data_IF_349741770221
#
_entry.id   IF_349741770221
#
_cell.length_a   1.000
_cell.length_b   1.000
_cell.length_c   1.000
_cell.angle_alpha   90.00
_cell.angle_beta   90.00
_cell.angle_gamma   90.00
#
_symmetry.space_group_name_H-M   'P 1'
#
loop_
_entity.id
_entity.type
_entity.pdbx_description
1 polymer ?
#
# COMPACT_ATOMS: atom_id res chain seq x y z
N UNK A 1 -36.02 5.76 -8.28
CA UNK A 1 -35.68 4.59 -7.67
C UNK A 1 -34.93 5.00 -6.74
N UNK A 2 -34.83 5.54 -5.53
CA UNK A 2 -33.94 5.91 -4.84
C UNK A 2 -33.04 4.74 -4.00
N UNK A 3 -31.87 4.65 -5.01
CA UNK A 3 -30.86 3.88 -3.75
C UNK A 3 -30.86 4.71 -2.21
N UNK A 4 -30.93 3.65 -0.96
CA UNK A 4 -30.44 3.74 -0.47
C UNK A 4 -29.44 4.05 -0.21
N UNK A 5 -28.54 5.19 0.02
CA UNK A 5 -27.25 5.10 -0.39
C UNK A 5 -26.60 4.73 1.45
N UNK A 6 -26.16 3.29 1.74
CA UNK A 6 -25.54 3.55 2.91
C UNK A 6 -24.66 3.96 3.45
N UNK A 7 -25.07 5.25 4.13
CA UNK A 7 -24.17 5.90 4.83
C UNK A 7 -23.11 5.58 5.59
N UNK A 8 -21.69 5.90 4.64
CA UNK A 8 -20.70 4.69 4.99
C UNK A 8 -19.69 4.63 6.60
N UNK A 9 -20.23 5.95 7.13
CA UNK A 9 -19.98 5.79 9.06
C UNK A 9 -21.04 5.32 9.48
N UNK A 10 -21.63 4.30 8.64
CA UNK A 10 -22.51 2.95 9.85
C UNK A 10 -21.65 1.31 9.76
N UNK A 11 -20.13 1.43 9.00
CA UNK A 11 -19.39 0.47 9.27
C UNK A 11 -18.65 0.90 10.10
N UNK A 12 -17.88 1.87 10.21
CA UNK A 12 -16.99 2.28 11.38
C UNK A 12 -17.25 2.15 12.48
N UNK A 13 -15.72 1.80 13.32
CA UNK A 13 -16.18 1.46 14.92
C UNK A 13 -16.05 2.59 15.78
N UNK A 14 -16.97 2.71 16.62
CA UNK A 14 -17.80 3.73 17.29
C UNK A 14 -16.15 5.39 17.95
N UNK A 15 -15.44 4.55 17.96
CA UNK A 15 -14.56 5.35 18.35
C UNK A 15 -13.79 6.35 17.43
N UNK A 16 -14.28 5.99 16.19
CA UNK A 16 -13.66 6.56 14.64
C UNK A 16 -14.94 7.78 14.65
N UNK A 17 -16.00 7.50 15.16
CA UNK A 17 -17.12 8.72 14.77
C UNK A 17 -17.49 10.05 15.87
N UNK A 18 -16.69 9.69 16.61
CA UNK A 18 -16.77 11.13 17.57
C UNK A 18 -14.99 11.56 17.63
N UNK A 19 -14.23 11.09 16.41
CA UNK A 19 -13.19 11.68 16.82
C UNK A 19 -12.85 12.38 15.06
N UNK A 20 -13.24 11.51 14.27
CA UNK A 20 -13.45 12.72 12.57
C UNK A 20 -14.72 13.71 12.44
N UNK A 21 -14.22 14.67 12.00
CA UNK A 21 -15.11 15.57 11.88
C UNK A 21 -15.53 14.76 10.06
N UNK A 22 -16.18 13.66 10.35
CA UNK A 22 -16.99 13.33 8.16
C UNK A 22 -17.92 14.53 7.52
N UNK A 23 -17.76 16.13 8.47
CA UNK A 23 -18.55 16.76 7.37
C UNK A 23 -17.74 17.36 6.51
N UNK A 24 -16.91 17.28 5.91
CA UNK A 24 -16.04 17.87 4.52
C UNK A 24 -15.52 16.48 4.02
N UNK A 25 -16.32 15.51 3.83
CA UNK A 25 -15.86 14.54 2.71
C UNK A 25 -16.35 14.13 1.56
N UNK A 26 -15.55 14.86 0.88
CA UNK A 26 -15.87 14.85 -1.05
C UNK A 26 -15.36 13.39 -1.52
N UNK A 27 -16.61 12.33 -1.52
CA UNK A 27 -17.35 11.00 -1.76
C UNK A 27 -16.79 10.95 -3.32
N UNK A 28 -15.90 9.78 -3.78
CA UNK A 28 -16.10 9.41 -5.21
C UNK A 28 -15.48 8.10 -4.94
N UNK A 29 -16.35 7.73 -5.70
CA UNK A 29 -16.10 6.17 -6.23
C UNK A 29 -15.04 5.76 -6.98
N UNK A 30 -14.40 5.56 -6.64
CA UNK A 30 -12.95 5.37 -7.08
C UNK A 30 -12.88 3.75 -7.41
N UNK A 31 -12.50 3.66 -8.52
CA UNK A 31 -12.13 2.00 -9.28
C UNK A 31 -11.17 1.30 -7.89
N UNK A 32 -11.13 0.17 -7.44
CA UNK A 32 -10.22 -0.19 -6.19
C UNK A 32 -9.89 -1.18 -6.90
N UNK A 33 -8.56 -1.36 -7.90
CA UNK A 33 -7.84 -2.41 -7.65
C UNK A 33 -6.73 -3.11 -6.84
N UNK A 34 -7.17 -4.32 -6.13
CA UNK A 34 -6.47 -5.79 -5.15
C UNK A 34 -5.17 -6.23 -6.46
N UNK A 35 -4.07 -5.92 -5.66
CA UNK A 35 -2.89 -6.98 -6.32
C UNK A 35 -2.34 -7.60 -5.34
N UNK A 36 -2.55 -9.09 -4.95
CA UNK A 36 -1.88 -10.00 -3.86
C UNK A 36 -0.51 -10.39 -4.78
N UNK A 37 0.21 -11.11 -4.15
CA UNK A 37 1.23 -11.95 -4.71
C UNK A 37 2.19 -12.28 -3.33
N UNK A 38 3.27 -13.15 -3.95
CA UNK A 38 4.32 -13.45 -3.10
C UNK A 38 5.70 -12.30 -3.09
N UNK A 39 6.46 -12.50 -2.56
CA UNK A 39 8.27 -11.77 -2.71
C UNK A 39 8.44 -12.24 -4.09
N UNK A 40 8.78 -11.00 -4.75
CA UNK A 40 9.52 -11.07 -5.57
C UNK A 40 8.73 -11.72 -7.38
N UNK A 41 7.45 -11.40 -6.96
CA UNK A 41 6.39 -11.74 -8.51
C UNK A 41 6.49 -10.79 -9.22
N UNK A 42 6.75 -9.94 -8.99
CA UNK A 42 6.47 -8.34 -10.17
C UNK A 42 5.37 -7.44 -9.69
N UNK A 43 4.86 -8.03 -8.49
CA UNK A 43 3.64 -7.02 -8.28
C UNK A 43 3.93 -5.58 -7.98
N UNK A 44 4.88 -5.10 -7.40
CA UNK A 44 4.81 -3.99 -7.03
C UNK A 44 5.44 -2.75 -8.31
N UNK A 45 6.36 -3.51 -9.20
CA UNK A 45 6.64 -3.26 -10.25
C UNK A 45 5.56 -2.71 -11.12
N UNK A 46 4.69 -3.65 -11.16
CA UNK A 46 3.71 -3.78 -11.96
C UNK A 46 2.56 -3.20 -11.77
N UNK A 47 2.00 -3.20 -10.83
CA UNK A 47 1.34 -2.36 -9.83
C UNK A 47 1.18 -1.02 -9.87
N UNK A 48 2.64 -0.06 -10.02
CA UNK A 48 3.04 1.00 -10.21
C UNK A 48 3.28 1.51 -11.64
N UNK A 49 3.35 0.56 -12.82
CA UNK A 49 3.04 0.71 -13.91
C UNK A 49 1.55 0.58 -14.37
N UNK A 50 1.00 0.19 -14.30
CA UNK A 50 -0.58 0.35 -13.99
C UNK A 50 -0.92 1.74 -13.68
N UNK A 51 -0.58 1.68 -12.22
CA UNK A 51 -1.33 3.01 -12.15
C UNK A 51 -0.83 4.46 -12.48
N UNK A 52 0.29 4.07 -12.95
CA UNK A 52 0.84 5.52 -13.62
C UNK A 52 0.04 5.71 -14.73
N UNK A 53 -0.60 4.54 -15.61
CA UNK A 53 -0.82 4.66 -17.10
C UNK A 53 -1.88 5.12 -16.80
N UNK A 54 -2.85 4.39 -15.83
CA UNK A 54 -4.49 4.19 -15.65
C UNK A 54 -4.81 5.82 -15.01
N UNK A 55 -3.50 6.51 -14.42
CA UNK A 55 -3.75 7.97 -13.39
C UNK A 55 -4.26 7.45 -12.44
N UNK A 56 -4.15 6.13 -11.51
CA UNK A 56 -4.89 5.74 -10.45
C UNK A 56 -3.66 6.33 -8.96
N UNK A 57 -4.73 6.37 -8.21
CA UNK A 57 -3.78 6.59 -6.72
C UNK A 57 -2.91 5.41 -6.51
N UNK A 58 -1.40 4.86 -5.77
CA UNK A 58 -1.24 4.06 -5.47
C UNK A 58 -0.59 3.97 -4.46
N UNK A 59 -0.73 2.95 -3.66
CA UNK A 59 -0.26 2.02 -2.41
C UNK A 59 0.10 1.13 -2.18
N UNK A 60 0.98 1.12 -1.91
CA UNK A 60 2.10 -0.12 -2.11
C UNK A 60 1.89 -0.91 -0.62
N UNK A 61 2.28 -2.12 -0.17
CA UNK A 61 2.69 -3.00 0.84
C UNK A 61 4.12 -2.46 1.45
N UNK A 62 4.94 -1.55 1.00
CA UNK A 62 5.37 -0.61 1.73
C UNK A 62 4.74 0.14 2.98
N UNK A 63 4.10 1.18 2.00
CA UNK A 63 3.24 1.86 2.61
C UNK A 63 2.21 1.84 3.27
N UNK A 64 1.54 0.60 3.45
CA UNK A 64 1.12 -0.36 4.22
C UNK A 64 1.70 -0.53 5.60
N UNK A 65 2.97 -0.75 5.44
CA UNK A 65 4.15 -0.88 6.50
C UNK A 65 4.28 0.40 7.03
N UNK A 66 4.43 1.40 6.12
CA UNK A 66 4.93 2.70 6.62
C UNK A 66 3.93 3.49 7.28
N UNK A 67 2.20 3.01 7.43
CA UNK A 67 1.34 3.20 8.82
C UNK A 67 1.52 3.11 9.98
N UNK A 68 2.31 1.63 9.63
CA UNK A 68 2.54 1.34 11.13
C UNK A 68 3.76 1.90 11.77
N UNK A 69 4.77 2.59 10.91
CA UNK A 69 5.86 3.20 11.28
C UNK A 69 5.37 4.48 11.83
N UNK A 70 4.47 5.06 10.87
CA UNK A 70 3.99 6.46 12.01
C UNK A 70 3.25 6.37 12.96
N UNK A 71 2.84 5.47 13.25
CA UNK A 71 1.84 5.24 14.57
C UNK A 71 2.80 5.05 15.28
N UNK A 72 4.32 4.21 15.42
CA UNK A 72 5.21 3.87 16.08
C UNK A 72 5.79 5.47 16.38
N UNK A 73 6.52 6.30 15.35
CA UNK A 73 6.73 7.72 15.64
C UNK A 73 6.09 8.64 16.61
N UNK A 74 4.33 8.32 16.13
CA UNK A 74 3.63 9.34 16.96
C UNK A 74 3.69 8.76 18.13
N UNK A 75 3.69 7.52 18.81
CA UNK A 75 3.81 6.94 20.03
C UNK A 75 5.22 7.62 20.96
N UNK A 76 6.09 7.40 20.14
CA UNK A 76 7.53 7.93 20.57
C UNK A 76 7.48 9.23 20.88
N UNK A 77 7.19 9.85 19.91
CA UNK A 77 7.31 11.33 20.13
C UNK A 77 6.46 11.76 21.64
N UNK A 78 5.23 11.18 21.92
CA UNK A 78 4.42 11.17 22.80
C UNK A 78 4.91 10.78 24.60
N UNK A 79 6.35 10.17 24.23
CA UNK A 79 6.94 8.81 25.09
C UNK A 79 6.20 8.02 25.38
N UNK A 80 5.08 7.06 24.53
CA UNK A 80 4.29 6.44 24.78
C UNK A 80 5.63 5.10 24.44
N UNK A 81 4.89 4.11 25.46
CA UNK A 81 6.14 2.50 24.94
C UNK A 81 5.15 1.66 23.91
N UNK A 82 6.11 1.60 22.83
CA UNK A 82 5.26 0.64 21.87
C UNK A 82 4.98 -0.82 22.22
N UNK A 83 5.68 -1.30 23.29
CA UNK A 83 5.22 -2.47 23.92
C UNK A 83 4.74 -2.65 24.94
N UNK A 84 4.73 -1.36 25.89
CA UNK A 84 3.92 -1.28 27.08
C UNK A 84 2.38 -1.68 27.07
N UNK A 85 1.75 -2.87 28.20
CA UNK A 85 0.44 -2.89 28.24
C UNK A 85 -0.48 -1.45 28.13
N UNK A 86 0.21 -1.01 29.32
CA UNK A 86 -0.36 0.20 29.98
C UNK A 86 -0.18 1.13 28.95
N UNK A 87 0.59 1.52 27.76
CA UNK A 87 0.33 2.53 26.48
C UNK A 87 -0.69 2.06 25.94
N UNK A 88 -1.06 0.80 25.92
CA UNK A 88 -1.75 0.30 24.57
C UNK A 88 -3.45 1.05 23.75
N UNK A 89 -3.70 1.35 24.95
CA UNK A 89 -4.84 2.43 24.85
C UNK A 89 -4.63 3.57 24.43
N UNK A 90 -3.50 3.89 25.31
CA UNK A 90 -3.42 5.09 24.38
C UNK A 90 -2.99 5.84 22.84
N UNK A 91 -2.00 4.25 22.68
CA UNK A 91 -1.82 4.24 21.19
C UNK A 91 -2.63 4.44 20.52
N UNK A 92 -4.08 3.62 21.22
CA UNK A 92 -4.87 3.17 19.74
C UNK A 92 -5.88 4.92 19.57
N UNK A 93 -5.61 5.32 20.90
CA UNK A 93 -6.65 6.69 20.63
C UNK A 93 -5.48 7.55 19.89
N UNK A 94 -4.67 7.69 20.33
CA UNK A 94 -3.66 8.36 19.16
C UNK A 94 -3.36 7.83 17.83
N UNK A 95 -3.63 6.66 17.24
CA UNK A 95 -3.96 6.52 16.01
C UNK A 95 -5.16 6.26 15.64
N UNK A 96 -6.51 6.55 16.36
CA UNK A 96 -7.70 6.75 16.00
C UNK A 96 -7.44 8.18 15.18
N UNK A 97 -7.25 8.94 16.51
CA UNK A 97 -6.77 11.04 16.13
C UNK A 97 -5.68 11.60 14.91
N UNK A 98 -4.95 10.32 15.14
CA UNK A 98 -3.64 10.80 14.32
C UNK A 98 -4.50 10.63 12.24
N UNK A 99 -3.93 12.21 11.66
CA UNK A 99 -4.07 12.48 10.28
C UNK A 99 -2.99 12.30 9.19
N UNK A 100 -2.89 10.86 9.20
CA UNK A 100 -2.33 9.91 8.30
C UNK A 100 -2.42 10.45 7.01
N UNK A 101 -1.40 10.70 6.04
CA UNK A 101 -1.90 10.95 4.51
C UNK A 101 -0.68 10.31 3.48
N UNK A 102 -0.99 9.58 2.36
CA UNK A 102 -0.23 9.14 1.91
C UNK A 102 -0.20 9.88 0.36
N UNK A 103 0.54 10.12 -0.33
CA UNK A 103 0.87 10.58 -1.52
C UNK A 103 1.57 10.21 -2.72
N UNK A 104 1.06 9.63 -3.83
CA UNK A 104 2.63 9.30 -5.19
C UNK A 104 2.92 10.00 -5.73
N UNK A 105 3.97 10.39 -5.64
CA UNK A 105 4.51 11.01 -6.69
C UNK A 105 5.10 10.25 -7.64
N UNK A 106 4.59 10.49 -8.79
CA UNK A 106 4.79 9.86 -10.39
C UNK A 106 5.79 11.00 -10.89
N UNK A 107 6.73 10.21 -11.43
CA UNK A 107 8.20 10.54 -12.39
C UNK A 107 7.97 10.53 -13.49
N UNK A 108 6.69 10.92 -14.29
CA UNK A 108 6.72 11.00 -15.85
C UNK A 108 8.13 10.54 -16.78
N UNK A 109 8.45 9.51 -17.43
CA UNK A 109 9.11 10.00 -18.26
C UNK A 109 9.35 11.09 -19.40
N UNK A 110 10.86 11.53 -19.53
CA UNK A 110 10.71 13.10 -20.18
C UNK A 110 10.88 12.64 -21.52
N UNK A 111 10.72 13.46 -22.47
CA UNK A 111 10.31 13.70 -23.70
C UNK A 111 12.03 13.32 -24.63
N UNK A 112 12.45 13.07 -23.77
CA UNK A 112 13.68 12.12 -24.07
C UNK A 112 14.19 11.11 -24.21
N UNK A 113 13.39 10.58 -22.93
CA UNK A 113 13.55 9.24 -22.61
C UNK A 113 12.47 8.31 -22.46
N UNK A 114 12.43 6.99 -23.09
CA UNK A 114 11.51 6.46 -22.45
C UNK A 114 11.62 5.48 -21.16
N UNK A 115 12.41 5.83 -20.51
CA UNK A 115 12.53 5.54 -19.08
C UNK A 115 12.19 6.50 -18.25
N UNK A 116 11.53 6.13 -16.91
CA UNK A 116 10.48 7.32 -15.84
C UNK A 116 12.23 7.77 -15.33
N UNK A 117 12.03 8.65 -14.98
CA UNK A 117 13.59 9.76 -14.55
C UNK A 117 13.98 9.58 -12.95
N UNK A 118 12.89 8.30 -12.28
CA UNK A 118 13.14 7.45 -10.93
C UNK A 118 11.79 7.45 -10.73
N UNK A 119 12.05 5.85 -9.39
CA UNK A 119 11.02 5.19 -9.19
C UNK A 119 10.13 6.10 -8.25
N UNK A 120 8.27 6.32 -8.98
CA UNK A 120 8.01 7.22 -8.35
C UNK A 120 8.02 6.84 -6.41
N UNK A 121 7.61 7.98 -5.79
CA UNK A 121 7.95 8.05 -4.71
C UNK A 121 6.70 8.72 -3.83
N UNK A 122 6.43 7.70 -2.81
CA UNK A 122 5.14 7.84 -1.64
C UNK A 122 5.77 8.81 -0.41
N UNK A 123 5.17 9.99 -0.46
CA UNK A 123 5.50 10.71 0.52
C UNK A 123 4.76 10.34 1.73
N UNK A 124 4.30 10.54 2.77
CA UNK A 124 4.10 10.45 3.95
C UNK A 124 4.31 11.15 4.75
N UNK A 125 2.33 11.65 5.17
CA UNK A 125 2.36 13.06 5.93
C UNK A 125 1.77 12.39 7.59
N UNK A 126 2.26 13.19 8.78
CA UNK A 126 1.36 12.54 10.00
C UNK A 126 0.87 14.05 10.73
N UNK A 127 -0.36 14.56 10.54
CA UNK A 127 -1.38 15.69 11.02
C UNK A 127 -0.32 16.85 9.92
N UNK A 128 -0.36 16.48 8.82
CA UNK A 128 0.30 18.00 7.50
C UNK A 128 2.06 18.00 7.64
N UNK A 129 2.86 17.23 8.63
CA UNK A 129 3.91 17.56 8.53
C UNK A 129 4.60 15.98 8.27
N UNK A 130 5.58 16.24 6.83
CA UNK A 130 5.91 15.35 6.17
C UNK A 130 7.16 14.29 6.78
N UNK A 131 6.57 13.38 7.22
CA UNK A 131 7.46 12.63 7.94
C UNK A 131 8.22 11.17 7.41
N UNK A 132 8.16 11.25 5.70
CA UNK A 132 8.64 10.73 4.70
C UNK A 132 10.03 9.63 5.24
N UNK A 133 11.19 10.36 5.84
CA UNK A 133 12.56 10.03 6.00
C UNK A 133 12.33 9.70 7.36
N UNK A 134 11.88 10.23 8.21
CA UNK A 134 12.02 10.31 9.97
C UNK A 134 11.35 8.87 9.77
N UNK A 135 10.25 8.31 9.57
CA UNK A 135 9.78 6.92 9.92
C UNK A 135 10.32 5.68 9.62
N UNK A 136 11.57 5.85 8.59
CA UNK A 136 12.54 5.26 8.39
C UNK A 136 13.65 4.63 9.17
N UNK A 137 14.03 5.43 10.43
CA UNK A 137 14.59 5.70 11.24
C UNK A 137 15.08 3.99 11.74
N UNK A 138 16.17 3.67 12.07
CA UNK A 138 16.63 2.68 12.91
C UNK A 138 15.68 2.45 14.24
N UNK A 139 15.50 3.78 14.46
CA UNK A 139 14.69 3.64 15.86
C UNK A 139 13.14 3.54 15.88
N UNK A 140 13.00 3.60 14.94
CA UNK A 140 11.36 3.09 14.25
C UNK A 140 11.16 1.99 14.07
N UNK A 141 12.38 1.35 13.22
CA UNK A 141 12.77 0.07 13.32
C UNK A 141 12.52 -0.83 14.51
N UNK A 142 13.35 -0.20 15.00
CA UNK A 142 13.37 -1.65 16.50
C UNK A 142 12.41 -1.53 17.11
N UNK A 143 11.28 -0.40 16.84
CA UNK A 143 10.10 -0.48 18.04
C UNK A 143 8.70 -1.05 16.82
N UNK A 144 8.46 -0.81 15.58
CA UNK A 144 7.67 -1.34 14.66
C UNK A 144 6.68 -2.87 14.90
N UNK A 145 7.31 -3.22 15.84
CA UNK A 145 6.61 -5.27 16.14
C UNK A 145 5.83 -4.67 17.26
N UNK A 146 6.07 -3.70 18.22
CA UNK A 146 4.79 -3.67 19.60
C UNK A 146 3.71 -3.20 18.79
N UNK A 147 3.87 -2.13 17.64
CA UNK A 147 2.17 -1.67 17.35
C UNK A 147 2.01 -2.41 16.57
N UNK A 148 2.68 -2.80 15.36
CA UNK A 148 2.01 -4.60 14.25
C UNK A 148 1.84 -5.29 15.41
N UNK A 149 2.32 -5.36 16.25
CA UNK A 149 1.25 -6.85 17.27
C UNK A 149 -0.06 -6.34 18.05
N UNK A 150 -0.03 -4.89 18.21
CA UNK A 150 -1.51 -4.56 18.69
C UNK A 150 -2.65 -4.81 17.71
N UNK A 151 -3.91 -5.35 18.00
CA UNK A 151 -4.94 -5.72 17.06
C UNK A 151 -5.91 -4.74 16.56
N UNK A 152 -5.74 -3.50 17.94
CA UNK A 152 -6.81 -2.52 17.70
C UNK A 152 -6.12 -1.53 16.91
N UNK A 153 -4.99 -0.89 16.82
CA UNK A 153 -3.89 -0.63 15.99
C UNK A 153 -4.08 -0.91 14.60
N UNK A 154 -4.00 -2.38 14.40
CA UNK A 154 -4.30 -3.12 13.01
C UNK A 154 -5.75 -2.88 12.71
N UNK A 155 -6.95 -2.89 13.35
CA UNK A 155 -8.03 -2.38 13.17
C UNK A 155 -8.40 -1.04 12.67
N UNK A 156 -7.70 -0.46 13.37
CA UNK A 156 -7.78 1.15 13.25
C UNK A 156 -7.03 1.63 11.54
N UNK A 157 -5.59 0.93 11.61
CA UNK A 157 -4.89 1.14 10.36
C UNK A 157 -5.95 0.73 8.79
N UNK A 158 -6.38 -0.42 9.19
CA UNK A 158 -7.05 -1.53 7.88
C UNK A 158 -8.32 -0.23 7.89
N UNK A 159 -8.97 0.55 8.62
CA UNK A 159 -9.77 1.46 8.28
C UNK A 159 -9.31 2.90 7.59
N UNK A 160 -8.16 2.99 8.38
CA UNK A 160 -7.98 4.50 7.52
C UNK A 160 -7.12 3.72 5.76
N UNK A 161 -6.73 2.59 5.57
CA UNK A 161 -6.32 2.29 4.44
C UNK A 161 -7.92 1.84 3.33
N UNK A 162 -8.71 1.79 4.41
CA UNK A 162 -10.31 1.38 3.49
C UNK A 162 -10.86 3.35 3.31
N UNK A 163 -10.21 3.92 4.15
CA UNK A 163 -11.46 5.46 3.67
C UNK A 163 -10.31 5.87 2.70
N UNK A 164 -8.72 5.64 2.75
CA UNK A 164 -8.00 6.21 1.84
C UNK A 164 -8.35 5.59 -0.04
N UNK A 165 -8.82 4.53 0.08
CA UNK A 165 -9.39 3.72 -1.16
C UNK A 165 -10.94 4.05 -1.46
N UNK A 166 -11.67 4.31 -0.67
CA UNK A 166 -13.16 4.99 -1.27
C UNK A 166 -12.62 7.08 -1.28
N UNK A 167 -11.32 7.49 -1.38
CA UNK A 167 -10.63 8.77 -1.37
C UNK A 167 -11.27 9.51 -0.29
N UNK A 168 -11.73 9.09 0.79
CA UNK A 168 -11.49 9.97 1.95
C UNK A 168 -10.25 10.24 2.44
N UNK A 169 -10.14 11.64 2.24
CA UNK A 169 -9.14 12.18 2.53
C UNK A 169 -9.59 13.59 3.76
N UNK A 170 -8.77 13.72 4.70
CA UNK A 170 -9.19 14.80 5.73
C UNK A 170 -8.82 16.09 5.42
N UNK A 171 -9.68 16.68 5.60
CA UNK A 171 -9.22 18.66 5.07
C UNK A 171 -8.54 18.83 6.35
N UNK A 172 -7.28 19.02 5.93
CA UNK A 172 -6.57 20.28 6.83
C UNK A 172 -6.82 21.65 6.76
N UNK A 173 -6.60 22.61 7.41
CA UNK A 173 -7.36 23.75 7.26
C UNK A 173 -6.42 24.46 6.92
N UNK A 174 -5.32 24.32 8.30
CA UNK A 174 -3.75 25.42 8.00
C UNK A 174 -2.78 24.83 6.94
N UNK A 175 -2.79 23.43 6.09
CA UNK A 175 -1.93 23.24 5.13
C UNK A 175 -2.61 24.26 3.68
N UNK A 176 -1.71 25.26 3.36
CA UNK A 176 -2.02 25.89 1.94
C UNK A 176 -2.45 25.36 1.08
N UNK A 177 -3.67 25.79 0.83
CA UNK A 177 -4.18 24.80 -0.62
C UNK A 177 -3.60 24.52 -1.64
N UNK A 178 -2.74 25.53 -1.80
CA UNK A 178 -1.25 25.21 -3.26
C UNK A 178 -0.77 24.05 -3.37
N UNK A 179 -0.59 23.07 -2.20
CA UNK A 179 0.48 21.90 -2.35
C UNK A 179 -0.63 20.26 -2.49
N UNK A 180 -1.88 21.01 -1.24
CA UNK A 180 -2.69 19.56 -1.35
C UNK A 180 -3.28 20.17 -2.89
N UNK A 181 -3.80 20.92 -3.26
CA UNK A 181 -4.62 21.30 -4.36
C UNK A 181 -3.97 20.47 -6.14
N UNK A 182 -2.71 20.51 -5.73
CA UNK A 182 -2.59 19.54 -6.82
C UNK A 182 -2.12 17.98 -6.51
N UNK A 183 -2.43 17.81 -5.17
CA UNK A 183 -2.43 16.35 -4.87
C UNK A 183 -3.91 15.61 -5.08
N UNK A 184 -4.79 16.77 -5.20
CA UNK A 184 -6.37 16.49 -5.17
C UNK A 184 -6.87 16.17 -6.94
N UNK A 185 -5.83 16.24 -7.45
CA UNK A 185 -6.47 15.94 -9.31
C UNK A 185 -7.30 15.01 -8.98
N UNK A 186 -8.39 14.82 -9.54
CA UNK A 186 -9.47 13.23 -9.47
C UNK A 186 -8.38 12.90 -10.46
N UNK A 187 -8.53 11.71 -9.43
CA UNK A 187 -8.39 10.03 -9.54
C UNK A 187 -9.71 9.40 -9.93
N UNK A 188 -9.62 8.82 -10.92
CA UNK A 188 -10.80 8.00 -11.15
C UNK A 188 -10.38 6.09 -10.87
N UNK A 189 -9.31 6.06 -10.08
CA UNK A 189 -9.09 5.04 -9.51
C UNK A 189 -7.89 4.82 -8.67
N UNK A 190 -7.79 3.75 -7.77
CA UNK A 190 -6.72 3.60 -6.85
C UNK A 190 -6.55 1.87 -6.86
N UNK A 191 -4.78 1.39 -7.03
CA UNK A 191 -3.96 0.18 -7.10
C UNK A 191 -3.62 0.25 -5.62
N UNK A 192 -4.07 -0.84 -5.03
CA UNK A 192 -3.15 -1.22 -4.07
C UNK A 192 -2.64 -2.19 -4.30
N UNK A 193 -1.46 -2.79 -3.75
CA UNK A 193 -0.69 -4.13 -3.66
C UNK A 193 0.05 -4.23 -2.36
N UNK A 194 -0.03 -5.89 -2.07
CA UNK A 194 -0.30 -6.30 -0.86
C UNK A 194 0.07 -7.94 -0.96
N UNK A 195 -0.08 -8.62 0.15
CA UNK A 195 -0.54 -9.76 0.50
C UNK A 195 -1.56 -10.01 0.78
N UNK A 196 -2.68 -9.39 1.27
CA UNK A 196 -4.23 -9.42 2.17
C UNK A 196 -4.47 -8.34 1.57
N UNK A 197 -4.29 -7.51 0.72
CA UNK A 197 -5.38 -6.59 -0.14
C UNK A 197 -6.96 -6.81 -0.66
N UNK A 198 -6.65 -7.80 -1.00
CA UNK A 198 -7.91 -8.22 -1.50
C UNK A 198 -8.70 -9.06 -0.97
N UNK A 199 -8.04 -9.51 0.11
CA UNK A 199 -8.73 -10.51 1.36
C UNK A 199 -9.20 -9.88 2.33
N UNK A 200 -8.53 -9.15 2.99
CA UNK A 200 -8.49 -8.16 4.53
C UNK A 200 -9.26 -6.48 3.97
N UNK A 201 -7.90 -6.05 3.58
CA UNK A 201 -8.41 -4.12 3.28
C UNK A 201 -9.56 -4.06 2.70
N UNK A 202 -9.18 -4.57 1.72
CA UNK A 202 -10.56 -4.07 0.25
C UNK A 202 -11.07 -5.48 -0.36
N UNK A 203 -12.06 -6.35 0.76
CA UNK A 203 -12.52 -7.73 0.52
C UNK A 203 -13.59 -7.77 -0.66
N UNK A 204 -14.05 -6.25 -1.09
CA UNK A 204 -14.97 -5.96 -2.39
C UNK A 204 -14.52 -5.04 -2.97
N UNK A 205 -13.13 -4.94 -3.35
CA UNK A 205 -12.44 -4.22 -4.50
C UNK A 205 -13.28 -4.73 -5.80
N UNK A 206 -13.08 -3.70 -6.68
CA UNK A 206 -13.83 -3.81 -7.99
C UNK A 206 -12.90 -5.31 -8.98
N UNK A 207 -11.58 -5.13 -8.88
CA UNK A 207 -10.81 -5.83 -9.42
C UNK A 207 -10.10 -6.76 -8.17
N UNK A 208 -9.63 -7.98 -8.05
CA UNK A 208 -8.23 -8.42 -7.14
C UNK A 208 -8.00 -9.31 -8.51
N UNK A 209 -6.46 -9.10 -8.39
CA UNK A 209 -5.84 -10.04 -8.89
C UNK A 209 -4.87 -10.25 -7.78
N UNK A 210 -4.15 -11.81 -8.02
CA UNK A 210 -3.08 -12.88 -7.46
C UNK A 210 -2.31 -13.17 -8.39
N UNK A 211 -1.36 -12.07 -8.41
CA UNK A 211 -0.19 -12.43 -9.27
C UNK A 211 1.28 -13.43 -8.48
N UNK A 212 0.98 -14.65 -9.93
CA UNK A 212 2.12 -15.71 -8.94
C UNK A 212 3.69 -15.67 -10.05
N UNK A 213 4.27 -16.52 -9.76
CA UNK A 213 5.53 -16.72 -10.62
C UNK A 213 6.12 -17.95 -9.52
N UNK A 214 6.72 -18.91 -10.54
CA UNK A 214 7.42 -20.07 -10.05
C UNK A 214 9.08 -19.45 -9.00
N UNK A 215 8.80 -19.97 -8.06
CA UNK A 215 10.25 -19.47 -6.74
C UNK A 215 11.19 -19.37 -7.18
N UNK A 216 11.85 -20.06 -8.51
CA UNK A 216 13.29 -19.48 -9.55
C UNK A 216 12.79 -18.78 -10.32
N UNK A 217 12.20 -18.35 -10.86
CA UNK A 217 11.67 -17.19 -11.78
C UNK A 217 11.79 -15.88 -10.23
N UNK A 218 11.31 -16.29 -9.32
CA UNK A 218 11.14 -14.76 -8.33
C UNK A 218 12.44 -15.09 -8.08
N UNK A 219 13.20 -15.69 -7.66
CA UNK A 219 14.65 -16.34 -7.02
C UNK A 219 15.49 -15.34 -7.93
N UNK A 220 15.43 -15.72 -9.22
CA UNK A 220 16.51 -15.22 -10.53
C UNK A 220 16.17 -13.39 -10.67
N UNK A 221 14.58 -12.66 -10.61
CA UNK A 221 14.41 -11.58 -10.62
C UNK A 221 15.34 -10.45 -9.20
N UNK A 222 14.94 -11.35 -7.60
CA UNK A 222 15.93 -10.98 -6.94
C UNK A 222 16.84 -10.40 -6.81
N UNK A 223 17.83 -12.07 -7.41
CA UNK A 223 19.09 -11.73 -8.07
C UNK A 223 19.25 -11.03 -8.37
N UNK A 224 18.95 -10.63 -9.57
CA UNK A 224 19.37 -9.86 -10.43
C UNK A 224 18.94 -7.98 -9.56
N UNK A 225 18.15 -7.90 -9.09
CA UNK A 225 17.86 -6.79 -8.35
C UNK A 225 19.15 -6.77 -7.07
N UNK A 226 19.35 -7.46 -6.29
CA UNK A 226 20.13 -7.26 -5.35
C UNK A 226 22.04 -7.35 -5.98
N UNK A 227 22.14 -7.34 -7.17
CA UNK A 227 23.59 -7.56 -8.11
C UNK A 227 23.52 -5.69 -8.55
N UNK A 228 21.62 -5.76 -9.36
CA UNK A 228 21.84 -4.19 -9.72
C UNK A 228 22.48 -2.97 -8.19
N UNK A 229 21.60 -3.40 -6.96
CA UNK A 229 21.95 -3.00 -6.04
C UNK A 229 23.38 -2.51 -5.82
N UNK A 230 24.50 -4.15 -5.56
CA UNK A 230 25.61 -3.71 -5.52
C UNK A 230 26.57 -2.76 -5.97
N UNK A 231 25.98 -3.18 -7.47
CA UNK A 231 27.04 -2.69 -8.45
C UNK A 231 26.91 -0.64 -8.14
N UNK A 232 25.79 -0.36 -7.59
CA UNK A 232 25.27 1.06 -7.60
C UNK A 232 26.04 1.53 -6.20
N UNK A 233 26.88 0.41 -5.23
CA UNK A 233 27.11 0.91 -3.62
C UNK A 233 28.81 0.35 -3.69
N UNK A 234 29.80 1.55 -4.50
CA UNK A 234 31.20 1.07 -4.47
C UNK A 234 31.92 0.17 -3.13
N UNK A 235 31.52 -0.12 -2.04
CA UNK A 235 32.06 -0.63 -1.62
C UNK A 235 30.97 -1.90 -0.72
N UNK A 236 30.87 -2.69 -1.74
CA UNK A 236 30.00 -4.15 -1.43
C UNK A 236 30.93 -5.12 -1.72
N UNK A 237 31.82 -5.81 -1.19
CA UNK A 237 32.75 -6.81 -1.69
C UNK A 237 31.92 -8.47 -1.12
N UNK A 238 30.95 -8.17 -0.74
CA UNK A 238 30.15 -9.68 -0.56
C UNK A 238 29.07 -9.34 -1.96
N UNK A 239 29.60 -11.10 -2.17
CA UNK A 239 29.33 -11.96 -3.80
C UNK A 239 27.48 -11.99 -3.26
N UNK A 240 26.89 -12.01 -4.15
CA UNK A 240 25.21 -11.97 -4.01
C UNK A 240 25.28 -13.83 -4.41
N UNK A 241 24.93 -14.74 -3.40
CA UNK A 241 24.60 -16.07 -4.01
C UNK A 241 23.46 -16.75 -4.35
N UNK A 242 23.02 -17.29 -5.19
CA UNK A 242 21.24 -17.35 -5.95
C UNK A 242 21.13 -18.46 -5.10
N UNK A 243 21.88 -19.49 -4.24
CA UNK A 243 21.08 -20.47 -3.63
C UNK A 243 20.69 -20.28 -2.36
N UNK A 244 21.48 -19.40 -1.65
CA UNK A 244 20.99 -18.15 -0.52
C UNK A 244 19.65 -17.16 -0.67
N UNK A 245 19.55 -16.55 -2.13
CA UNK A 245 18.56 -15.97 -2.80
C UNK A 245 17.42 -17.14 -2.36
N UNK A 246 17.28 -18.14 -3.06
CA UNK A 246 16.18 -18.79 -3.08
C UNK A 246 15.62 -19.16 -2.35
N UNK A 247 16.80 -20.05 -1.26
CA UNK A 247 16.58 -20.47 -0.13
C UNK A 247 15.68 -19.63 1.16
N UNK A 248 16.25 -18.08 1.36
CA UNK A 248 15.86 -17.07 1.72
C UNK A 248 14.13 -16.81 1.12
N UNK A 249 13.80 -17.08 -0.26
CA UNK A 249 12.66 -16.69 -0.78
C UNK A 249 11.17 -17.71 -0.31
N UNK A 250 12.13 -19.19 -0.57
CA UNK A 250 11.25 -20.40 -0.07
C UNK A 250 10.64 -19.88 1.64
N UNK A 251 11.42 -19.76 2.39
CA UNK A 251 11.46 -20.03 3.61
C UNK A 251 10.55 -18.88 4.00
N UNK A 252 10.65 -17.50 3.74
CA UNK A 252 10.13 -16.30 2.89
C UNK A 252 8.40 -16.57 2.67
N UNK A 253 8.20 -17.22 1.62
CA UNK A 253 6.67 -18.03 0.76
C UNK A 253 5.94 -18.59 2.08
N UNK A 254 7.01 -19.76 3.09
CA UNK A 254 6.58 -20.62 3.90
C UNK A 254 6.10 -19.62 5.13
N UNK A 255 6.81 -18.79 5.09
CA UNK A 255 6.20 -17.74 6.47
C UNK A 255 4.77 -17.43 6.50
N UNK A 256 5.05 -16.47 4.86
CA UNK A 256 3.92 -15.43 4.25
C UNK A 256 2.28 -16.74 4.42
N UNK A 257 2.62 -17.60 3.99
CA UNK A 257 1.60 -18.73 3.31
C UNK A 257 0.95 -19.33 5.05
N UNK A 258 2.16 -19.78 6.04
CA UNK A 258 1.48 -20.41 7.29
C UNK A 258 1.12 -19.20 8.40
N UNK A 259 1.60 -18.13 8.08
CA UNK A 259 1.16 -16.99 9.65
C UNK A 259 -0.32 -16.87 9.75
N UNK A 260 -0.80 -17.11 10.78
CA UNK A 260 -1.96 -17.14 11.31
C UNK A 260 -2.78 -15.42 11.19
N UNK A 261 -2.27 -14.79 11.02
CA UNK A 261 -2.83 -13.18 10.84
C UNK A 261 -2.21 -13.35 9.41
N UNK A 262 -3.62 -12.52 9.25
CA UNK A 262 -3.44 -12.38 7.15
C UNK A 262 -2.92 -13.41 6.47
N UNK A 263 -2.77 -14.72 6.30
CA UNK A 263 -2.13 -15.62 5.48
C UNK A 263 -2.00 -14.65 4.24
N UNK A 264 -0.82 -14.84 3.20
CA UNK A 264 -0.96 -14.95 1.65
C UNK A 264 -1.91 -15.76 1.35
N UNK A 265 -2.92 -15.23 0.60
CA UNK A 265 -4.04 -16.21 0.09
C UNK A 265 -4.78 -16.16 -1.05
N UNK A 266 -4.68 -16.63 -2.16
CA UNK A 266 -5.51 -15.60 -3.30
C UNK A 266 -7.24 -15.54 -2.77
N UNK A 267 -7.53 -14.70 -3.16
CA UNK A 267 -9.08 -14.05 -2.76
C UNK A 267 -10.24 -15.06 -3.67
N UNK A 268 -11.12 -15.66 -3.44
CA UNK A 268 -11.99 -16.61 -3.99
C UNK A 268 -12.21 -15.86 -5.45
N UNK A 269 -12.75 -14.92 -5.72
CA UNK A 269 -12.89 -13.66 -6.64
C UNK A 269 -11.71 -13.42 -7.41
N UNK A 270 -10.55 -13.77 -7.18
CA UNK A 270 -9.31 -13.05 -7.58
C UNK A 270 -8.89 -13.62 -8.65
N UNK A 271 -8.63 -13.04 -9.74
CA UNK A 271 -8.07 -13.69 -11.47
C UNK A 271 -6.49 -13.66 -11.01
N UNK A 272 -6.06 -14.82 -10.91
CA UNK A 272 -4.67 -15.14 -11.05
C UNK A 272 -3.89 -15.04 -11.81
N UNK A 273 -2.79 -14.67 -12.12
CA UNK A 273 -2.23 -14.20 -12.96
C UNK A 273 -0.73 -14.93 -12.87
N UNK A 274 -0.48 -15.98 -13.54
CA UNK A 274 0.86 -16.21 -13.40
C UNK A 274 1.98 -15.12 -14.19
N UNK A 275 2.94 -14.95 -14.22
CA UNK A 275 3.97 -14.36 -14.44
C UNK A 275 5.16 -14.96 -14.64
N UNK A 276 5.52 -16.16 -14.70
CA UNK A 276 6.72 -16.66 -14.74
C UNK A 276 7.50 -16.58 -16.16
N UNK A 277 6.31 -16.21 -17.53
CA UNK A 277 7.18 -16.27 -18.85
C UNK A 277 6.84 -14.60 -18.96
N UNK A 278 6.57 -13.66 -18.23
CA UNK A 278 5.72 -12.39 -18.49
C UNK A 278 7.35 -11.47 -18.32
N UNK A 279 7.40 -10.62 -19.28
CA UNK A 279 7.87 -9.05 -18.82
C UNK A 279 7.08 -7.99 -18.32
N UNK A 280 7.46 -7.46 -17.14
CA UNK A 280 6.82 -6.01 -15.98
C UNK A 280 6.15 -5.63 -17.43
N UNK A 281 6.42 -5.03 -18.57
CA UNK A 281 5.38 -4.43 -19.19
C UNK A 281 4.07 -5.39 -19.60
N UNK A 282 4.40 -6.77 -20.21
CA UNK A 282 3.46 -7.12 -20.45
C UNK A 282 2.21 -7.57 -19.88
N UNK A 283 3.07 -8.00 -17.84
CA UNK A 283 2.42 -7.80 -16.95
C UNK A 283 1.20 -6.74 -16.47
N UNK A 284 2.19 -5.37 -16.84
CA UNK A 284 1.05 -4.25 -16.91
C UNK A 284 0.27 -3.90 -17.71
N UNK A 285 0.20 -4.47 -19.01
CA UNK A 285 -0.78 -4.72 -20.03
C UNK A 285 -1.34 -5.44 -19.97
N UNK A 286 -1.47 -6.57 -19.48
CA UNK A 286 -2.27 -7.64 -18.84
C UNK A 286 -3.49 -6.86 -17.62
N UNK A 287 -2.82 -6.75 -16.58
CA UNK A 287 -3.25 -5.74 -15.66
C UNK A 287 -4.33 -4.93 -16.28
N UNK A 288 -3.96 -3.80 -16.87
CA UNK A 288 -4.59 -2.49 -17.47
C UNK A 288 -6.33 -3.58 -18.46
N UNK A 289 -5.53 -4.48 -18.98
CA UNK A 289 -6.71 -4.62 -19.74
C UNK A 289 -7.74 -5.68 -18.94
N UNK A 290 -7.44 -5.79 -17.75
CA UNK A 290 -8.60 -6.76 -16.92
C UNK A 290 -8.80 -5.47 -16.10
N UNK A 291 -8.70 -4.15 -15.77
CA UNK A 291 -8.99 -3.38 -15.46
C UNK A 291 -10.00 -2.70 -15.96
N UNK A 292 -9.78 -2.56 -17.65
CA UNK A 292 -10.76 -2.15 -18.74
C UNK A 292 -12.16 -2.94 -18.91
N UNK A 293 -11.65 -4.17 -19.01
CA UNK A 293 -12.92 -5.11 -18.91
C UNK A 293 -13.64 -5.74 -18.07
N UNK A 294 -13.56 -5.25 -16.74
CA UNK A 294 -14.31 -5.32 -15.43
C UNK A 294 -14.67 -3.89 -15.31
N UNK A 295 -13.88 -2.40 -15.77
CA UNK A 295 -14.80 -1.37 -15.36
C UNK A 295 -16.21 -1.28 -16.66
N UNK A 296 -16.02 -1.53 -17.89
CA UNK A 296 -17.11 -2.02 -18.86
C UNK A 296 -18.15 -2.71 -18.65
N UNK A 297 -17.81 -3.88 -18.08
CA UNK A 297 -18.64 -5.05 -16.78
C UNK A 297 -19.25 -4.52 -16.17
N UNK A 298 -19.06 -3.54 -15.12
CA UNK A 298 -19.41 -2.58 -13.88
C UNK A 298 -20.07 -0.90 -14.54
N UNK A 299 -20.13 -0.98 -15.62
CA UNK A 299 -20.52 0.26 -16.42
C UNK A 299 -19.80 1.41 -15.52
N UNK A 300 -18.31 1.53 -15.42
CA UNK A 300 -17.38 2.67 -14.99
C UNK A 300 -16.46 3.03 -15.80
N UNK A 301 -16.88 4.79 -15.55
CA UNK A 301 -16.19 5.29 -16.76
C UNK A 301 -14.39 5.53 -16.06
N UNK A 302 -13.30 5.11 -17.07
CA UNK A 302 -11.99 5.30 -16.87
C UNK A 302 -11.66 6.03 -17.13
#
# INVERSE_FOLDING_TARGET
>A
MLINLIHPTNNLAPQCKNTVQFNKIFYRNLFQLAIDGPAASGKSSTARIAAQRLKFEYIDSGSNRAMYRVVTLAALRQNLSPVSPEDASKITQLTATSHIHLHTIFNPPTISSSKPLSLPQTLIYLNGEDVTHEIRSPEITKNISGIASNPDVRKLLVEKQRAFANGIYYKDENLSSSKLNAIRKPMKGIVMDGRDVGTVILPNADLKIFVTASAKVRAIRRFKELQQQQSRTKNSSQIVDFNKVLEDLEKRDKSDYERKISPLKKADDAVLLDTSDMSVMEQADKIISLVLERAKEKNIDL
#
